data_IF_036506695970
#
_entry.id   IF_036506695970
#
_cell.length_a   1.000
_cell.length_b   1.000
_cell.length_c   1.000
_cell.angle_alpha   90.00
_cell.angle_beta   90.00
_cell.angle_gamma   90.00
#
_symmetry.space_group_name_H-M   'P 1'
#
loop_
_entity.id
_entity.type
_entity.pdbx_description
1 polymer ?
#
# COMPACT_ATOMS: atom_id res chain seq x y z
N UNK A 1 2.56 21.36 -9.66
CA UNK A 1 2.64 21.36 -8.84
C UNK A 1 3.49 22.05 -8.42
N UNK A 2 3.59 22.75 -8.51
CA UNK A 2 4.64 22.81 -7.85
C UNK A 2 5.08 22.57 -7.16
N UNK A 3 4.90 22.87 -6.52
CA UNK A 3 5.25 21.98 -5.75
C UNK A 3 6.25 21.47 -5.67
N UNK A 4 6.00 21.52 -6.35
CA UNK A 4 6.12 20.76 -6.18
C UNK A 4 6.86 20.19 -5.42
N UNK A 5 7.60 20.50 -5.33
CA UNK A 5 8.30 20.58 -4.32
C UNK A 5 7.53 19.85 -3.49
N UNK A 6 6.55 19.82 -3.76
CA UNK A 6 5.62 18.78 -2.64
C UNK A 6 5.71 17.42 -3.23
N UNK A 7 6.23 17.19 -1.64
CA UNK A 7 6.76 15.75 -0.86
C UNK A 7 5.76 15.20 0.20
N UNK A 8 4.83 14.29 -0.58
CA UNK A 8 4.19 13.85 0.59
C UNK A 8 4.89 13.16 1.91
N UNK A 9 6.01 12.28 1.65
CA UNK A 9 6.70 11.55 3.00
C UNK A 9 7.19 12.24 3.36
N UNK A 10 7.91 14.00 3.40
CA UNK A 10 7.69 14.79 4.83
C UNK A 10 6.80 15.28 5.52
N UNK A 11 5.63 14.83 5.39
CA UNK A 11 4.55 15.56 6.46
C UNK A 11 4.06 14.91 7.07
N UNK A 12 4.22 15.72 8.28
CA UNK A 12 3.87 15.46 10.12
C UNK A 12 2.99 14.50 10.55
N UNK A 13 1.86 14.88 9.50
CA UNK A 13 0.87 14.14 9.75
C UNK A 13 0.86 12.93 9.24
N UNK A 14 1.83 12.54 8.13
CA UNK A 14 1.54 11.76 7.26
C UNK A 14 0.65 11.86 6.16
N UNK A 15 0.91 10.85 5.29
CA UNK A 15 0.84 11.13 3.59
C UNK A 15 -1.00 10.33 3.47
N UNK A 16 -0.89 9.00 4.32
CA UNK A 16 -2.30 8.96 4.43
C UNK A 16 -3.21 9.86 5.15
N UNK A 17 -3.29 10.16 6.11
CA UNK A 17 -4.13 11.15 6.32
C UNK A 17 -4.15 12.43 6.07
N UNK A 18 -3.07 13.13 5.33
CA UNK A 18 -3.24 14.45 4.24
C UNK A 18 -4.26 13.41 3.23
N UNK A 19 -4.10 12.55 2.44
CA UNK A 19 -4.77 12.37 1.23
C UNK A 19 -5.82 11.99 1.64
N UNK A 20 -6.63 11.11 2.78
CA UNK A 20 -7.87 11.29 3.35
C UNK A 20 -8.67 12.26 3.25
N UNK A 21 -7.71 13.60 3.49
CA UNK A 21 -8.60 15.02 3.78
C UNK A 21 -8.84 15.95 2.46
N UNK A 22 -7.69 15.54 1.34
CA UNK A 22 -7.92 16.34 0.06
C UNK A 22 -8.04 15.70 -0.36
N UNK A 23 -9.12 14.54 -0.90
CA UNK A 23 -9.26 13.87 -2.40
C UNK A 23 -10.83 13.28 -1.55
N UNK A 24 -11.58 13.52 -2.47
CA UNK A 24 -13.09 13.62 -1.78
C UNK A 24 -13.38 12.48 -2.47
N UNK A 25 -14.11 11.20 -1.57
CA UNK A 25 -14.15 10.02 -2.05
C UNK A 25 -13.10 8.87 -2.33
N UNK A 26 -11.56 9.68 -1.60
CA UNK A 26 -11.20 8.68 -1.78
C UNK A 26 -11.19 7.51 -1.05
N UNK A 27 -11.59 7.72 1.00
CA UNK A 27 -12.16 6.14 1.23
C UNK A 27 -13.02 5.12 0.81
N UNK A 28 -13.96 5.95 -0.25
CA UNK A 28 -15.16 4.61 -0.93
C UNK A 28 -13.98 4.04 -2.10
N UNK A 29 -13.64 4.56 -2.67
CA UNK A 29 -12.27 4.19 -3.96
C UNK A 29 -11.63 3.44 -3.22
N UNK A 30 -11.17 3.48 -1.91
CA UNK A 30 -10.58 2.37 -1.54
C UNK A 30 -10.87 1.29 -0.68
N UNK A 31 -12.22 1.12 -0.63
CA UNK A 31 -13.16 0.53 0.09
C UNK A 31 -13.74 -0.66 -1.45
N UNK A 32 -13.79 -0.21 -3.03
CA UNK A 32 -14.02 -0.82 -3.49
C UNK A 32 -13.10 -1.69 -4.53
N UNK A 33 -11.19 -0.53 -4.43
CA UNK A 33 -10.41 -1.23 -5.01
C UNK A 33 -10.16 -2.67 -3.81
N UNK A 34 -10.46 -2.88 -2.68
CA UNK A 34 -10.30 -3.66 -1.43
C UNK A 34 -11.27 -4.84 -1.92
N UNK A 35 -12.54 -4.44 -2.17
CA UNK A 35 -13.87 -5.58 -2.15
C UNK A 35 -13.67 -6.36 -3.68
N UNK A 36 -12.70 -5.69 -4.74
CA UNK A 36 -12.79 -6.18 -5.79
C UNK A 36 -11.44 -7.08 -5.95
N UNK A 37 -11.06 -6.71 -5.20
CA UNK A 37 -9.62 -7.35 -5.18
C UNK A 37 -9.94 -8.81 -5.00
N UNK A 38 -11.06 -9.01 -4.15
CA UNK A 38 -11.21 -10.35 -3.98
C UNK A 38 -11.61 -11.88 -4.77
N UNK A 39 -11.86 -11.16 -6.38
CA UNK A 39 -12.48 -11.49 -7.39
C UNK A 39 -11.15 -11.89 -8.21
N UNK A 40 -10.13 -11.43 -8.13
CA UNK A 40 -8.99 -11.76 -8.55
C UNK A 40 -7.57 -11.86 -8.17
N UNK A 41 -7.94 -12.04 -6.79
CA UNK A 41 -6.30 -12.22 -6.28
C UNK A 41 -6.22 -14.23 -5.45
N UNK A 42 -5.75 -14.69 -6.32
CA UNK A 42 -6.18 -16.54 -6.10
C UNK A 42 -4.70 -16.96 -5.62
N UNK A 43 -4.80 -17.85 -4.46
CA UNK A 43 -4.14 -18.47 -3.67
C UNK A 43 -2.25 -18.78 -4.39
N UNK A 44 -1.35 -18.48 -3.96
CA UNK A 44 -0.34 -18.69 -5.03
C UNK A 44 -0.26 -17.67 -6.09
N UNK A 45 -0.29 -16.33 -5.94
CA UNK A 45 0.04 -15.61 -7.43
C UNK A 45 0.48 -14.54 -6.25
N UNK A 46 0.98 -13.62 -7.44
CA UNK A 46 1.67 -12.06 -7.37
C UNK A 46 0.49 -11.13 -7.34
N UNK A 47 0.71 -9.88 -6.20
CA UNK A 47 -0.17 -9.19 -6.45
C UNK A 47 0.95 -8.11 -6.46
N UNK A 48 0.78 -7.10 -7.10
CA UNK A 48 1.93 -5.56 -7.27
C UNK A 48 1.10 -4.68 -6.86
N UNK A 49 1.44 -3.83 -6.16
CA UNK A 49 0.87 -2.56 -6.01
C UNK A 49 2.12 -1.43 -6.34
N UNK A 50 1.91 -0.73 -7.75
CA UNK A 50 2.97 0.42 -8.24
C UNK A 50 2.39 1.48 -7.49
N UNK A 51 3.54 2.29 -7.11
CA UNK A 51 3.07 3.81 -6.61
C UNK A 51 2.60 3.13 -4.85
N UNK A 52 2.80 1.87 -4.11
CA UNK A 52 2.49 2.11 -3.32
C UNK A 52 2.33 2.48 -1.90
N UNK A 53 3.27 3.91 -2.06
CA UNK A 53 2.76 5.39 -1.22
C UNK A 53 4.05 5.02 0.20
N UNK A 54 3.13 4.49 1.85
CA UNK A 54 3.07 4.35 2.85
C UNK A 54 2.72 2.74 2.82
N UNK A 55 2.10 1.87 1.54
CA UNK A 55 1.74 0.59 2.04
C UNK A 55 0.59 0.46 2.49
N UNK A 56 -0.12 1.69 2.92
CA UNK A 56 -1.44 1.40 3.41
C UNK A 56 -2.95 0.55 2.70
N UNK A 57 -2.49 0.41 1.11
CA UNK A 57 -3.59 -0.05 0.66
C UNK A 57 -3.31 -1.34 0.27
N UNK A 58 -2.13 -2.49 0.42
CA UNK A 58 -1.33 -2.95 0.42
C UNK A 58 -1.82 -3.43 1.59
N UNK A 59 -1.70 -3.44 2.58
CA UNK A 59 -2.18 -3.96 4.08
C UNK A 59 -3.49 -3.82 4.47
N UNK A 60 -4.53 -2.95 3.51
CA UNK A 60 -5.76 -3.35 3.31
C UNK A 60 -6.32 -4.52 2.58
N UNK A 61 -5.78 -4.84 1.61
CA UNK A 61 -5.73 -5.77 0.45
C UNK A 61 -5.42 -7.19 1.31
N UNK A 62 -4.16 -7.30 1.74
CA UNK A 62 -4.03 -8.33 2.61
C UNK A 62 -4.97 -9.18 3.42
N UNK A 63 -5.48 -7.84 4.42
CA UNK A 63 -6.62 -8.39 5.27
C UNK A 63 -7.66 -8.93 4.82
N UNK A 64 -8.00 -7.84 3.72
CA UNK A 64 -9.42 -8.42 2.58
C UNK A 64 -8.96 -10.24 2.38
N UNK A 65 -7.85 -10.74 2.15
CA UNK A 65 -7.38 -11.61 0.95
C UNK A 65 -6.72 -12.60 2.12
N UNK A 66 -6.06 -12.77 3.26
CA UNK A 66 -5.25 -13.81 3.60
C UNK A 66 -6.51 -14.81 3.93
N UNK A 67 -7.55 -14.78 4.60
CA UNK A 67 -8.45 -16.19 4.65
C UNK A 67 -8.30 -16.58 3.59
N UNK A 68 -9.01 -16.61 2.15
CA UNK A 68 -8.90 -17.07 0.79
C UNK A 68 -7.83 -17.04 0.22
N UNK A 69 -6.73 -16.66 0.15
CA UNK A 69 -5.75 -16.66 -0.48
C UNK A 69 -4.10 -16.48 0.76
N UNK A 70 -3.90 -17.41 1.31
CA UNK A 70 -3.00 -17.13 2.33
C UNK A 70 -1.39 -17.40 1.74
N UNK A 71 -1.11 -17.48 0.58
CA UNK A 71 -0.33 -17.97 -0.18
C UNK A 71 -0.04 -17.07 -0.82
N UNK A 72 -0.76 -15.91 -1.28
CA UNK A 72 -0.39 -14.52 -1.93
C UNK A 72 0.52 -13.87 -2.02
N UNK A 73 1.37 -13.60 -2.57
CA UNK A 73 2.36 -12.72 -2.54
C UNK A 73 2.33 -11.58 -3.29
N UNK A 74 2.51 -10.71 -2.08
CA UNK A 74 2.27 -8.98 -2.23
C UNK A 74 3.89 -8.26 -2.22
N UNK A 75 3.74 -7.12 -3.34
CA UNK A 75 5.05 -6.55 -3.42
C UNK A 75 4.75 -5.34 -3.56
N UNK A 76 5.23 -4.36 -3.23
CA UNK A 76 4.62 -3.20 -3.64
C UNK A 76 5.91 -2.14 -3.71
N UNK A 77 5.75 -1.13 -5.00
CA UNK A 77 6.68 -0.85 -5.65
C UNK A 77 6.48 0.61 -5.21
N UNK A 78 7.62 1.67 -5.24
CA UNK A 78 7.72 2.96 -4.87
C UNK A 78 8.74 3.04 -5.41
N UNK A 79 8.43 4.67 -6.18
CA UNK A 79 9.68 5.06 -6.74
C UNK A 79 10.48 6.44 -6.13
N UNK A 80 9.52 7.19 -5.09
CA UNK A 80 9.68 8.36 -3.99
C UNK A 80 10.57 7.83 -2.73
N UNK A 81 11.70 8.32 -2.35
CA UNK A 81 12.43 7.61 -1.41
C UNK A 81 11.97 7.86 -0.47
N UNK A 82 11.28 9.19 0.27
CA UNK A 82 10.79 9.29 0.94
C UNK A 82 10.10 8.45 1.83
N UNK A 83 9.41 7.60 1.16
CA UNK A 83 8.60 6.77 2.02
C UNK A 83 9.14 5.17 2.50
N UNK A 84 10.69 5.10 2.26
CA UNK A 84 11.33 3.73 2.92
C UNK A 84 11.72 4.03 4.22
N UNK A 85 10.97 4.54 4.78
CA UNK A 85 10.96 4.50 6.67
C UNK A 85 9.60 4.11 7.24
N UNK A 86 8.25 4.66 6.08
CA UNK A 86 6.63 4.13 6.23
C UNK A 86 6.83 2.56 5.96
N UNK A 87 7.64 2.26 5.30
CA UNK A 87 7.36 0.89 4.07
C UNK A 87 7.91 0.02 4.87
N UNK A 88 9.31 0.35 5.78
CA UNK A 88 9.45 -0.53 6.73
C UNK A 88 8.87 -0.43 8.35
N UNK A 89 8.02 0.05 8.33
CA UNK A 89 7.32 0.67 9.74
C UNK A 89 5.99 -0.05 8.90
N UNK A 90 5.39 -0.42 7.79
CA UNK A 90 4.82 -1.09 7.31
C UNK A 90 4.65 -2.54 6.88
N UNK A 91 5.72 -2.73 6.22
CA UNK A 91 6.31 -4.21 6.39
C UNK A 91 6.05 -4.84 8.11
N UNK A 92 6.70 -4.45 8.97
CA UNK A 92 6.40 -5.02 10.42
C UNK A 92 5.02 -4.74 10.75
N UNK A 93 4.58 -4.41 10.66
CA UNK A 93 3.30 -3.93 10.70
C UNK A 93 1.95 -4.77 10.69
N UNK A 94 2.73 -5.48 9.34
CA UNK A 94 1.90 -6.22 7.87
C UNK A 94 2.09 -7.64 8.87
N UNK A 95 3.74 -7.78 9.13
CA UNK A 95 4.22 -9.10 9.53
C UNK A 95 3.44 -9.34 10.96
N UNK A 96 3.24 -8.58 11.64
CA UNK A 96 2.53 -8.33 13.28
C UNK A 96 1.20 -9.03 13.23
N UNK A 97 0.38 -8.08 12.72
CA UNK A 97 -1.19 -7.94 12.45
C UNK A 97 -1.19 -9.01 11.45
N UNK A 98 -0.75 -9.64 10.52
CA UNK A 98 -1.44 -10.58 9.53
C UNK A 98 -0.96 -11.94 9.38
N UNK A 99 0.45 -11.86 9.99
CA UNK A 99 1.52 -13.05 9.60
C UNK A 99 1.75 -12.87 8.61
N UNK A 100 2.16 -12.46 7.60
CA UNK A 100 2.09 -12.14 6.15
C UNK A 100 3.46 -11.36 6.02
N UNK A 101 4.12 -11.89 4.55
CA UNK A 101 5.45 -10.95 4.36
C UNK A 101 5.37 -10.69 3.29
N UNK A 102 5.00 -9.24 3.21
CA UNK A 102 5.28 -8.20 2.32
C UNK A 102 6.61 -7.94 1.99
N UNK A 103 6.70 -7.30 0.09
CA UNK A 103 7.59 -7.06 0.04
C UNK A 103 7.60 -5.45 -0.41
N UNK A 104 8.61 -4.46 0.03
CA UNK A 104 8.22 -3.07 -0.81
C UNK A 104 9.66 -2.75 -0.99
N UNK A 105 9.39 -2.18 -2.60
CA UNK A 105 11.19 -2.20 -3.96
C UNK A 105 10.56 -0.83 -3.96
N UNK A 106 12.01 -0.21 -3.84
CA UNK A 106 12.51 0.73 -3.57
C UNK A 106 12.60 1.05 -5.54
N UNK A 107 11.98 1.40 -6.50
CA UNK A 107 12.42 1.48 -7.93
C UNK A 107 11.58 2.27 -8.53
N UNK A 108 12.29 2.37 -9.75
CA UNK A 108 11.82 3.08 -11.28
C UNK A 108 11.20 2.32 -12.24
N UNK A 109 9.82 2.52 -12.29
CA UNK A 109 9.49 0.81 -13.09
C UNK A 109 8.87 1.47 -14.55
N UNK A 110 9.52 3.22 -14.76
CA UNK A 110 8.72 3.61 -16.09
C UNK A 110 9.81 3.02 -17.18
#
# INVERSE_FOLDING_TARGET
>A
MPDNDFTFAHRDEGFDTHIDKSIRGYQDMLKDVVSFSRYFIEDGTYVLDIGCSTGKLTERIIKANKDIAPSAHYVGVEYAKGFQTDLKERTKTIKNNHDIEAKFLHADIR
#
